data_IF_161362354668
#
_entry.id   IF_161362354668
#
_cell.length_a   1.000
_cell.length_b   1.000
_cell.length_c   1.000
_cell.angle_alpha   90.00
_cell.angle_beta   90.00
_cell.angle_gamma   90.00
#
_symmetry.space_group_name_H-M   'P 1'
#
loop_
_entity.id
_entity.type
_entity.pdbx_description
1 polymer ?
#
# COMPACT_ATOMS: atom_id res chain seq x y z
N UNK A 1 34.95 34.18 7.00
CA UNK A 1 33.86 34.26 6.49
C UNK A 1 33.90 33.12 5.35
N UNK A 2 33.55 31.74 4.95
CA UNK A 2 33.37 30.86 4.46
C UNK A 2 32.21 30.77 3.17
N UNK A 3 32.53 31.69 1.68
CA UNK A 3 31.72 31.74 1.37
C UNK A 3 31.57 31.02 0.02
N UNK A 4 30.45 30.04 0.50
CA UNK A 4 29.68 28.59 -0.75
C UNK A 4 29.18 27.89 0.64
N UNK A 5 27.66 27.69 0.75
CA UNK A 5 26.68 27.80 -0.07
C UNK A 5 25.58 27.41 0.64
N UNK A 6 24.24 27.85 0.77
CA UNK A 6 23.07 28.07 1.24
C UNK A 6 22.59 26.65 1.74
N UNK A 7 22.01 26.75 3.18
CA UNK A 7 21.50 25.49 3.81
C UNK A 7 19.83 25.78 3.54
N UNK A 8 19.45 25.26 2.09
CA UNK A 8 18.01 25.74 1.72
C UNK A 8 17.52 24.70 0.86
N UNK A 9 17.32 23.26 0.71
CA UNK A 9 16.45 22.68 0.40
C UNK A 9 16.95 22.02 -1.18
N UNK A 10 18.20 21.57 -0.90
CA UNK A 10 18.79 20.94 -2.42
C UNK A 10 19.93 19.99 -1.81
N UNK A 11 19.68 18.75 -1.79
CA UNK A 11 20.51 17.62 -1.83
C UNK A 11 20.71 16.81 -3.40
N UNK A 12 21.80 17.38 -3.81
CA UNK A 12 22.36 16.35 -4.56
C UNK A 12 23.24 17.08 -5.67
N UNK A 13 24.09 16.69 -6.52
CA UNK A 13 24.90 16.67 -7.11
C UNK A 13 23.68 16.57 -9.13
N UNK A 14 22.76 16.51 -8.94
CA UNK A 14 21.97 16.22 -9.95
C UNK A 14 20.31 17.51 -9.91
N UNK A 15 20.58 19.08 -10.48
CA UNK A 15 20.33 19.85 -10.73
C UNK A 15 18.35 19.53 -10.93
N UNK A 16 18.17 18.85 -11.49
CA UNK A 16 17.02 18.44 -12.10
C UNK A 16 16.38 17.79 -11.47
N UNK A 17 16.94 16.91 -10.37
CA UNK A 17 16.19 15.65 -9.56
C UNK A 17 15.40 16.80 -8.20
N UNK A 18 14.44 16.14 -7.65
CA UNK A 18 13.94 16.85 -6.51
C UNK A 18 14.50 16.43 -5.27
N UNK A 19 14.36 17.27 -4.18
CA UNK A 19 15.19 17.35 -2.92
C UNK A 19 15.43 16.35 -2.29
N UNK A 20 15.82 15.28 -1.58
CA UNK A 20 15.96 14.07 -0.66
C UNK A 20 15.43 15.03 0.29
N UNK A 21 14.17 14.78 0.44
CA UNK A 21 13.65 15.40 2.01
C UNK A 21 12.94 14.22 2.69
N UNK A 22 13.64 13.40 3.69
CA UNK A 22 12.68 12.15 4.53
C UNK A 22 11.17 13.24 4.87
N UNK A 23 11.19 13.90 4.49
CA UNK A 23 9.95 14.59 5.48
C UNK A 23 8.85 14.67 4.12
N UNK A 24 9.02 14.12 2.93
CA UNK A 24 7.85 13.72 1.69
C UNK A 24 6.90 15.07 1.40
N UNK A 25 7.66 16.59 1.92
CA UNK A 25 6.83 17.72 1.46
C UNK A 25 7.44 18.45 0.33
N UNK A 26 7.94 17.67 -0.46
CA UNK A 26 8.24 17.92 -1.78
C UNK A 26 7.37 17.28 -2.86
N UNK A 27 6.66 16.50 -2.08
CA UNK A 27 5.61 15.53 -3.34
C UNK A 27 3.88 15.86 -2.39
N UNK A 28 4.01 16.52 -1.90
CA UNK A 28 2.56 16.74 -1.18
C UNK A 28 2.33 18.59 -1.00
N UNK A 29 1.33 18.96 -1.98
CA UNK A 29 1.16 20.33 -2.03
C UNK A 29 -0.45 20.88 -0.81
N UNK A 30 0.27 21.15 0.15
CA UNK A 30 -0.42 21.14 1.82
C UNK A 30 -1.29 22.84 1.31
N UNK A 31 -2.50 22.89 0.59
CA UNK A 31 -3.74 23.28 0.74
C UNK A 31 -4.47 23.41 1.76
N UNK A 32 -4.23 24.35 2.76
CA UNK A 32 -5.24 24.24 3.63
C UNK A 32 -6.96 24.19 3.24
N UNK A 33 -8.27 23.29 3.35
CA UNK A 33 -9.24 23.24 3.02
C UNK A 33 -10.30 24.76 2.95
N UNK A 34 -9.60 25.51 3.87
CA UNK A 34 -10.16 26.97 4.16
C UNK A 34 -9.92 27.77 2.78
N UNK A 35 -8.55 27.60 2.55
CA UNK A 35 -8.45 28.65 1.19
C UNK A 35 -9.25 28.13 0.05
N UNK A 36 -9.10 26.39 -0.30
CA UNK A 36 -9.86 26.19 -1.28
C UNK A 36 -11.39 26.34 -1.15
N UNK A 37 -11.88 26.69 -0.42
CA UNK A 37 -13.39 27.14 0.23
C UNK A 37 -13.56 28.10 -0.17
N UNK A 38 -12.71 29.21 0.48
CA UNK A 38 -12.65 30.65 -0.35
C UNK A 38 -11.96 30.88 -2.15
N UNK A 39 -11.18 30.09 -2.24
CA UNK A 39 -11.26 30.02 -3.70
C UNK A 39 -12.83 29.96 -4.63
N UNK A 40 -13.35 28.22 -4.19
CA UNK A 40 -14.76 27.76 -4.38
C UNK A 40 -15.77 29.25 -4.34
N UNK A 41 -15.99 30.30 -3.26
CA UNK A 41 -16.83 31.28 -3.15
C UNK A 41 -16.08 32.34 -4.57
N UNK A 42 -14.77 32.80 -4.14
CA UNK A 42 -14.94 33.57 -5.45
C UNK A 42 -15.06 33.25 -7.29
N UNK A 43 -14.20 31.81 -7.19
CA UNK A 43 -14.61 31.17 -8.56
C UNK A 43 -16.18 30.93 -9.29
N UNK A 44 -17.17 30.71 -8.18
CA UNK A 44 -18.60 31.08 -7.95
C UNK A 44 -19.02 31.85 -7.99
N UNK A 45 -18.70 33.14 -7.79
CA UNK A 45 -19.42 34.69 -7.18
C UNK A 45 -19.95 34.29 -6.12
N UNK A 46 -20.11 33.42 -5.29
CA UNK A 46 -20.89 33.44 -4.46
C UNK A 46 -20.63 34.95 -3.54
N UNK A 47 -21.83 35.53 -3.06
CA UNK A 47 -21.73 36.68 -2.27
C UNK A 47 -22.85 36.84 -1.27
N UNK A 48 -23.24 35.97 -0.60
CA UNK A 48 -24.15 35.65 0.34
C UNK A 48 -24.43 34.23 1.14
N UNK A 49 -24.18 34.40 2.34
CA UNK A 49 -24.98 33.15 2.48
C UNK A 49 -25.68 32.06 2.44
N UNK A 50 -27.00 32.34 1.77
CA UNK A 50 -27.60 31.68 1.05
C UNK A 50 -27.42 30.92 -0.10
N UNK A 51 -26.91 31.65 -1.24
CA UNK A 51 -26.52 31.57 -2.65
C UNK A 51 -25.37 29.90 -2.01
N UNK A 52 -24.50 30.40 -0.82
CA UNK A 52 -23.20 29.03 -0.50
C UNK A 52 -23.79 28.00 -0.13
N UNK A 53 -25.07 28.55 0.52
CA UNK A 53 -25.98 26.82 1.14
C UNK A 53 -26.28 26.40 -0.23
N UNK A 54 -27.18 26.84 -0.83
CA UNK A 54 -27.75 26.56 -2.12
C UNK A 54 -26.35 26.15 -3.09
N UNK A 55 -25.53 26.68 -2.82
CA UNK A 55 -24.50 25.89 -4.21
C UNK A 55 -24.02 24.58 -3.31
N UNK A 56 -23.93 24.44 -2.22
CA UNK A 56 -23.34 23.58 -1.41
C UNK A 56 -24.54 22.68 -1.56
N UNK A 57 -25.99 22.29 -1.59
CA UNK A 57 -26.90 21.63 -1.81
C UNK A 57 -26.91 21.09 -3.18
N UNK A 58 -26.78 21.88 -4.21
CA UNK A 58 -26.72 21.52 -5.67
C UNK A 58 -25.27 20.90 -6.45
N UNK A 59 -24.39 21.07 -5.51
CA UNK A 59 -23.22 20.33 -5.77
C UNK A 59 -22.34 19.61 -5.30
N UNK A 60 -23.53 19.56 -3.97
CA UNK A 60 -22.69 18.22 -2.98
C UNK A 60 -22.30 17.03 -3.44
N UNK A 61 -22.98 15.87 -4.16
CA UNK A 61 -22.58 15.03 -4.30
C UNK A 61 -21.01 15.41 -5.71
N UNK A 62 -20.95 16.69 -6.19
CA UNK A 62 -19.82 16.29 -6.91
C UNK A 62 -18.85 16.60 -6.06
N UNK A 63 -18.74 17.22 -5.09
CA UNK A 63 -18.05 17.95 -3.79
C UNK A 63 -17.62 16.26 -3.01
N UNK A 64 -18.10 15.77 -2.51
CA UNK A 64 -17.87 14.20 -2.08
C UNK A 64 -17.32 13.48 -2.90
N UNK A 65 -17.72 13.23 -3.95
CA UNK A 65 -16.74 12.59 -5.02
C UNK A 65 -15.39 13.10 -5.74
N UNK A 66 -14.89 14.53 -5.24
CA UNK A 66 -13.91 14.97 -5.82
C UNK A 66 -13.32 14.78 -4.51
N UNK A 67 -13.54 15.32 -3.28
CA UNK A 67 -13.11 14.82 -2.03
C UNK A 67 -12.48 13.70 -1.35
N UNK A 68 -13.19 12.67 -2.04
CA UNK A 68 -12.75 11.41 -1.92
C UNK A 68 -11.99 11.12 -3.00
N UNK A 69 -12.28 11.34 -4.13
CA UNK A 69 -10.86 10.79 -5.10
C UNK A 69 -9.81 11.16 -4.96
N UNK A 70 -9.61 12.80 -4.46
CA UNK A 70 -8.05 13.17 -3.64
C UNK A 70 -7.63 12.50 -2.42
N UNK A 71 -8.89 11.99 -1.61
CA UNK A 71 -8.31 11.36 -0.49
C UNK A 71 -7.44 9.92 -0.86
N UNK A 72 -8.09 9.04 -1.71
CA UNK A 72 -7.73 7.82 -1.98
C UNK A 72 -6.70 8.49 -3.17
N UNK A 73 -6.24 9.36 -3.93
CA UNK A 73 -5.08 9.41 -4.42
C UNK A 73 -3.96 10.18 -3.33
N UNK A 74 -3.99 10.86 -2.17
CA UNK A 74 -3.06 11.34 -1.43
C UNK A 74 -2.71 9.69 -0.81
N UNK A 75 -3.53 8.84 -0.69
CA UNK A 75 -3.11 7.81 0.44
C UNK A 75 -2.54 6.92 -1.04
N UNK A 76 -2.20 6.84 -2.02
CA UNK A 76 -0.96 6.54 -2.87
C UNK A 76 -1.99 5.12 -3.14
N UNK A 77 -3.31 5.06 -3.23
CA UNK A 77 -3.94 3.55 -3.67
C UNK A 77 -4.38 4.51 -5.30
N UNK A 78 -4.30 3.29 -6.14
CA UNK A 78 -4.86 3.65 -6.85
C UNK A 78 -6.37 3.75 -7.23
N UNK A 79 -7.29 4.93 -7.48
CA UNK A 79 -9.05 4.46 -7.67
C UNK A 79 -9.73 4.11 -8.09
N UNK A 80 -8.96 3.54 -9.27
CA UNK A 80 -9.29 2.19 -10.22
C UNK A 80 -8.93 1.18 -9.66
N UNK A 81 -8.21 0.89 -8.96
CA UNK A 81 -8.02 -0.39 -8.62
C UNK A 81 -9.35 -1.42 -7.98
N UNK A 82 -9.75 -2.51 -9.04
CA UNK A 82 -10.37 -3.21 -8.31
C UNK A 82 -10.66 -3.47 -7.25
N UNK A 83 -10.72 -3.61 -6.09
CA UNK A 83 -10.41 -4.37 -4.72
C UNK A 83 -11.28 -5.36 -5.05
N UNK A 84 -10.82 -6.50 -4.66
CA UNK A 84 -11.01 -8.02 -5.36
C UNK A 84 -11.05 -8.84 -6.57
N UNK A 85 -9.94 -8.46 -6.65
CA UNK A 85 -9.34 -9.39 -7.69
C UNK A 85 -8.32 -10.32 -7.22
N UNK A 86 -7.64 -9.86 -6.07
CA UNK A 86 -7.06 -10.91 -4.94
C UNK A 86 -7.75 -11.38 -4.11
N UNK A 87 -7.23 -12.83 -3.86
CA UNK A 87 -8.15 -13.83 -2.94
C UNK A 87 -7.67 -13.50 -1.66
N UNK A 88 -8.94 -13.38 -0.51
CA UNK A 88 -8.32 -12.94 0.87
C UNK A 88 -7.36 -13.19 1.23
N UNK A 89 -6.61 -12.61 1.94
CA UNK A 89 -5.37 -13.24 2.58
C UNK A 89 -5.62 -14.06 4.02
N UNK A 90 -6.87 -13.80 4.25
CA UNK A 90 -7.40 -14.73 5.02
C UNK A 90 -8.14 -16.25 5.20
N UNK A 91 -7.49 -17.04 4.15
CA UNK A 91 -7.59 -18.15 3.89
C UNK A 91 -6.50 -19.08 4.26
N UNK A 92 -6.37 -19.77 5.22
CA UNK A 92 -5.10 -20.86 5.51
C UNK A 92 -4.96 -21.62 4.04
N UNK A 93 -4.16 -21.85 4.05
CA UNK A 93 -3.23 -22.42 2.45
C UNK A 93 -2.89 -23.77 2.95
N UNK A 94 -3.70 -24.83 2.04
CA UNK A 94 -3.86 -26.25 2.34
C UNK A 94 -2.96 -27.03 1.62
N UNK A 95 -1.92 -27.40 2.13
CA UNK A 95 -0.98 -28.59 1.17
C UNK A 95 -1.71 -29.71 1.04
N UNK A 96 -1.54 -29.89 -0.37
CA UNK A 96 -2.07 -31.46 -1.02
C UNK A 96 -1.64 -32.63 -0.25
N UNK A 97 -0.39 -32.71 0.39
CA UNK A 97 -0.07 -33.66 0.99
C UNK A 97 2.16 -33.55 1.34
N UNK A 98 2.69 -34.68 2.29
CA UNK A 98 4.04 -34.45 2.67
C UNK A 98 4.75 -33.80 1.75
N UNK A 99 4.67 -33.89 0.88
CA UNK A 99 5.87 -33.65 -0.54
C UNK A 99 5.66 -32.15 -1.17
N UNK A 100 4.55 -31.87 -1.06
CA UNK A 100 3.92 -30.30 -1.63
C UNK A 100 4.56 -29.27 -0.95
N UNK A 101 5.71 -28.92 -2.43
CA UNK A 101 6.06 -27.60 -2.03
C UNK A 101 5.65 -26.31 -1.96
N UNK A 102 4.38 -26.57 -2.78
CA UNK A 102 3.85 -25.35 -3.24
C UNK A 102 3.76 -24.15 -2.57
N UNK A 103 4.07 -22.50 -2.91
CA UNK A 103 3.30 -21.54 -1.61
C UNK A 103 2.40 -20.65 -2.42
N UNK A 104 1.60 -20.34 -1.17
CA UNK A 104 0.58 -19.28 -2.02
C UNK A 104 1.57 -17.87 -2.55
N UNK A 105 0.98 -17.42 -3.54
CA UNK A 105 1.68 -16.09 -4.03
C UNK A 105 1.64 -15.06 -3.21
N UNK A 106 0.70 -14.69 -2.50
CA UNK A 106 0.70 -13.87 -1.00
C UNK A 106 0.56 -14.62 0.20
N UNK A 107 1.25 -13.53 1.16
CA UNK A 107 0.98 -14.21 2.59
C UNK A 107 1.57 -15.11 3.08
N UNK A 108 2.41 -15.94 2.48
CA UNK A 108 3.56 -17.06 2.77
C UNK A 108 4.00 -16.87 3.73
N UNK A 109 3.96 -16.87 5.03
CA UNK A 109 5.08 -16.44 6.24
C UNK A 109 5.68 -17.38 6.31
N UNK A 110 7.45 -17.48 6.74
CA UNK A 110 8.13 -18.09 7.35
C UNK A 110 8.43 -18.31 8.59
N UNK A 111 8.11 -19.09 9.51
CA UNK A 111 8.09 -18.72 10.62
C UNK A 111 9.21 -20.31 11.77
N UNK A 112 10.00 -19.63 12.04
CA UNK A 112 10.81 -20.62 13.44
C UNK A 112 10.53 -21.54 13.52
N UNK A 113 9.11 -21.57 14.34
CA UNK A 113 8.04 -22.57 14.47
C UNK A 113 7.84 -23.84 13.20
N UNK A 114 7.74 -23.01 11.85
CA UNK A 114 7.24 -23.72 10.61
C UNK A 114 7.74 -24.42 10.14
N UNK A 115 8.79 -23.87 10.03
CA UNK A 115 10.10 -24.76 8.71
C UNK A 115 10.39 -26.19 9.48
N UNK A 116 11.07 -25.73 10.91
CA UNK A 116 11.44 -26.98 11.36
C UNK A 116 10.12 -28.47 11.52
N UNK A 117 8.89 -27.82 11.80
CA UNK A 117 7.79 -29.07 11.37
C UNK A 117 7.13 -29.34 10.43
N UNK A 118 7.16 -28.06 9.16
CA UNK A 118 7.44 -29.11 7.85
C UNK A 118 8.27 -30.02 7.73
N UNK A 119 9.76 -29.48 7.45
CA UNK A 119 10.87 -30.53 7.24
C UNK A 119 10.81 -31.55 8.04
N UNK A 120 10.30 -31.87 9.78
CA UNK A 120 10.30 -33.27 9.94
C UNK A 120 8.81 -34.20 9.64
N UNK A 121 7.97 -33.28 9.22
CA UNK A 121 6.74 -33.98 8.52
C UNK A 121 7.57 -34.79 7.33
N UNK A 122 8.14 -34.05 6.61
CA UNK A 122 8.52 -34.69 5.07
C UNK A 122 9.66 -35.41 5.54
N UNK A 123 10.19 -35.52 6.47
CA UNK A 123 11.13 -36.36 7.14
C UNK A 123 10.47 -37.58 7.37
N UNK A 124 10.07 -37.85 8.19
CA UNK A 124 9.04 -39.04 8.67
C UNK A 124 8.16 -39.68 7.33
N UNK A 125 7.65 -38.49 6.58
CA UNK A 125 7.19 -39.05 5.53
C UNK A 125 8.34 -40.39 4.33
N UNK A 126 9.87 -40.17 4.67
CA UNK A 126 10.38 -40.72 4.17
C UNK A 126 11.25 -41.78 4.92
N UNK A 127 10.73 -42.05 5.92
CA UNK A 127 11.32 -43.45 6.62
C UNK A 127 10.85 -44.33 5.93
N UNK A 128 11.63 -45.00 5.32
CA UNK A 128 11.74 -46.33 4.90
C UNK A 128 12.79 -47.39 5.78
N UNK A 129 12.55 -48.23 6.44
CA UNK A 129 12.52 -49.65 7.19
C UNK A 129 13.58 -50.38 6.50
N UNK A 130 14.61 -50.53 6.28
CA UNK A 130 15.56 -51.69 5.28
C UNK A 130 14.89 -52.92 5.84
N UNK A 131 14.19 -53.63 4.93
CA UNK A 131 13.81 -55.52 4.52
C UNK A 131 15.16 -56.41 4.70
N UNK A 132 15.33 -57.09 5.09
CA UNK A 132 16.32 -58.14 5.34
C UNK A 132 15.56 -59.48 4.55
N UNK A 133 16.03 -59.57 3.25
CA UNK A 133 15.33 -60.50 2.62
C UNK A 133 16.22 -62.09 3.18
N UNK A 134 15.44 -62.91 3.97
CA UNK A 134 16.05 -64.15 4.58
C UNK A 134 15.79 -64.94 3.94
N UNK A 135 15.92 -65.29 2.65
CA UNK A 135 16.09 -65.96 1.38
C UNK A 135 17.88 -66.62 1.02
N UNK A 136 18.19 -65.73 1.58
CA UNK A 136 19.63 -65.91 1.16
C UNK A 136 20.67 -66.13 2.46
N UNK A 137 19.79 -66.86 3.12
CA UNK A 137 20.76 -67.99 4.43
C UNK A 137 19.98 -68.97 3.66
#
# INVERSE_FOLDING_TARGET
>A
MSWATCYSGSNNYDKTSPPLMNDGRNYSSYTPDAEVNDKIKKDAKIQSNWEYRQYLQNNALQIMQYNTAESVYASGVNPSSTVNTTPTPNVPFLFSGTNDTRKPAIGYNNNELKNPYLSREALNARMISPSINTNNF
#
